data_IF_022558961933
#
_entry.id   IF_022558961933
#
_cell.length_a   1.000
_cell.length_b   1.000
_cell.length_c   1.000
_cell.angle_alpha   90.00
_cell.angle_beta   90.00
_cell.angle_gamma   90.00
#
_symmetry.space_group_name_H-M   'P 1'
#
loop_
_entity.id
_entity.type
_entity.pdbx_description
1 polymer ?
#
# COMPACT_ATOMS: atom_id res chain seq x y z
N UNK A 1 -10.74 -21.03 14.07
CA UNK A 1 -9.75 -21.67 12.85
C UNK A 1 -10.36 -20.50 11.57
N UNK A 2 -9.08 -19.72 11.32
CA UNK A 2 -8.66 -18.89 10.59
C UNK A 2 -9.37 -19.73 8.80
N UNK A 3 -9.79 -18.33 8.03
CA UNK A 3 -10.39 -18.67 7.00
C UNK A 3 -8.80 -19.25 6.08
N UNK A 4 -9.45 -20.07 5.08
CA UNK A 4 -8.27 -20.75 4.43
C UNK A 4 -7.22 -21.95 5.28
N UNK A 5 -7.34 -21.90 6.37
CA UNK A 5 -6.71 -22.79 7.39
C UNK A 5 -5.29 -21.88 7.73
N UNK A 6 -5.45 -20.71 7.32
CA UNK A 6 -3.96 -20.03 7.63
C UNK A 6 -3.48 -20.08 9.30
N UNK A 7 -2.34 -19.70 9.40
CA UNK A 7 -2.02 -19.89 11.13
C UNK A 7 -1.79 -18.22 11.40
N UNK A 8 -1.88 -18.06 12.64
CA UNK A 8 -2.03 -16.72 12.59
C UNK A 8 -0.71 -15.88 12.74
N UNK A 9 0.40 -15.87 12.42
CA UNK A 9 1.01 -15.32 11.63
C UNK A 9 0.94 -15.13 10.19
N UNK A 10 0.68 -15.62 9.33
CA UNK A 10 0.70 -16.25 8.16
C UNK A 10 -0.31 -15.06 7.26
N UNK A 11 0.41 -14.60 6.58
CA UNK A 11 -0.41 -13.89 5.57
C UNK A 11 -1.16 -14.40 4.14
N UNK A 12 -2.20 -14.22 3.43
CA UNK A 12 -2.98 -14.37 2.33
C UNK A 12 -1.67 -14.92 1.13
N UNK A 13 -1.53 -15.06 0.22
CA UNK A 13 -0.63 -15.83 -0.62
C UNK A 13 -0.80 -14.47 -1.52
N UNK A 14 0.18 -13.87 -1.77
CA UNK A 14 0.57 -12.82 -2.28
C UNK A 14 1.42 -12.87 -4.12
N UNK A 15 0.90 -12.28 -4.60
CA UNK A 15 0.83 -12.23 -6.12
C UNK A 15 1.47 -10.62 -6.52
N UNK A 16 2.43 -10.49 -7.07
CA UNK A 16 2.87 -9.11 -7.63
C UNK A 16 3.01 -9.29 -9.30
N UNK A 17 2.33 -8.64 -10.27
CA UNK A 17 2.67 -9.01 -11.39
C UNK A 17 2.77 -7.57 -12.17
N UNK A 18 3.73 -7.14 -12.51
CA UNK A 18 4.10 -5.93 -13.17
C UNK A 18 4.04 -6.02 -14.85
N UNK A 19 4.05 -4.53 -15.20
CA UNK A 19 3.75 -4.36 -16.53
C UNK A 19 2.54 -4.87 -16.95
N UNK A 20 1.82 -4.64 -16.37
CA UNK A 20 -0.08 -5.61 -16.25
C UNK A 20 -0.76 -4.67 -17.32
N UNK A 21 -0.41 -3.13 -17.80
CA UNK A 21 -1.12 -2.17 -18.63
C UNK A 21 0.16 -1.58 -19.15
N UNK A 22 -0.18 -1.25 -20.25
CA UNK A 22 1.25 -1.32 -21.29
C UNK A 22 1.67 0.58 -21.07
N UNK A 23 0.31 1.60 -20.76
CA UNK A 23 0.35 2.79 -21.24
C UNK A 23 1.53 3.69 -19.91
N UNK A 24 1.39 3.33 -18.39
CA UNK A 24 1.85 3.73 -17.37
C UNK A 24 3.40 3.67 -17.43
N UNK A 25 4.06 4.21 -16.39
CA UNK A 25 5.63 4.55 -16.38
C UNK A 25 6.13 3.59 -14.90
N UNK A 26 4.79 2.42 -14.86
CA UNK A 26 4.80 2.19 -13.84
C UNK A 26 3.00 1.26 -13.41
N UNK A 27 3.30 -0.36 -13.70
CA UNK A 27 1.76 -1.09 -13.97
C UNK A 27 2.18 -2.13 -13.07
N UNK A 28 1.04 -2.31 -12.09
CA UNK A 28 1.55 -3.50 -11.73
C UNK A 28 0.04 -3.88 -10.96
N UNK A 29 -0.48 -5.15 -10.95
CA UNK A 29 -1.52 -6.05 -10.65
C UNK A 29 -1.05 -6.42 -8.98
N UNK A 30 -1.53 -5.96 -8.19
CA UNK A 30 -1.08 -6.78 -6.48
C UNK A 30 -2.38 -7.14 -5.95
N UNK A 31 -2.19 -8.58 -5.63
CA UNK A 31 -3.18 -9.49 -5.02
C UNK A 31 -2.76 -10.01 -3.58
N UNK A 32 -3.53 -9.79 -2.69
CA UNK A 32 -3.00 -10.33 -0.96
C UNK A 32 -5.03 -11.13 -1.05
N UNK A 33 -4.49 -12.32 -1.50
CA UNK A 33 -5.52 -13.77 -1.74
C UNK A 33 -6.53 -13.02 -2.84
N UNK A 34 -7.77 -13.07 -2.58
CA UNK A 34 -8.92 -12.45 -3.27
C UNK A 34 -9.49 -10.96 -3.56
N UNK A 35 -8.19 -10.29 -2.26
CA UNK A 35 -7.89 -8.80 -2.57
C UNK A 35 -6.96 -8.14 -3.66
N UNK A 36 -7.51 -7.53 -4.53
CA UNK A 36 -7.16 -7.15 -6.06
C UNK A 36 -6.89 -5.77 -6.27
N UNK A 37 -6.08 -5.04 -6.62
CA UNK A 37 -5.91 -3.67 -6.76
C UNK A 37 -4.65 -3.51 -8.08
N UNK A 38 -5.27 -2.71 -8.89
CA UNK A 38 -4.26 -2.46 -9.74
C UNK A 38 -3.64 -0.80 -9.33
N UNK A 39 -2.22 -0.51 -9.52
CA UNK A 39 -1.31 0.46 -9.09
C UNK A 39 -0.58 1.03 -10.51
N UNK A 40 -0.75 2.12 -10.87
CA UNK A 40 -0.36 2.38 -11.67
C UNK A 40 0.16 3.84 -11.36
N UNK A 41 1.74 4.08 -11.96
CA UNK A 41 2.58 5.08 -11.39
C UNK A 41 2.86 5.35 -13.12
N UNK A 42 2.43 7.21 -12.80
CA UNK A 42 2.53 8.21 -13.62
C UNK A 42 3.25 9.38 -13.62
N UNK A 43 4.58 9.62 -14.58
CA UNK A 43 5.49 10.66 -14.23
C UNK A 43 5.00 11.69 -14.98
N UNK A 44 5.03 12.55 -14.74
CA UNK A 44 5.13 13.91 -14.95
C UNK A 44 6.26 15.41 -14.61
N UNK A 45 6.83 15.66 -15.52
CA UNK A 45 8.02 17.18 -15.92
C UNK A 45 7.65 17.98 -15.34
N UNK A 46 6.95 18.28 -13.83
CA UNK A 46 6.50 19.35 -13.24
C UNK A 46 5.97 19.16 -11.96
N UNK A 47 6.54 20.04 -10.52
CA UNK A 47 5.75 19.88 -9.48
C UNK A 47 4.80 21.09 -9.11
N UNK A 48 4.12 20.61 -8.15
CA UNK A 48 2.91 21.69 -7.72
C UNK A 48 3.65 23.22 -7.62
N UNK A 49 2.23 23.75 -7.33
CA UNK A 49 3.42 25.72 -7.35
C UNK A 49 3.87 25.84 -6.43
N UNK A 50 3.59 25.12 -5.21
CA UNK A 50 4.61 25.55 -3.83
C UNK A 50 5.86 24.65 -3.96
N UNK A 51 6.15 23.74 -4.77
CA UNK A 51 7.38 23.64 -4.71
C UNK A 51 8.59 23.65 -5.94
N UNK A 52 7.84 24.46 -6.92
CA UNK A 52 8.38 25.28 -7.92
C UNK A 52 9.79 25.66 -7.57
N UNK A 53 10.50 25.61 -7.74
CA UNK A 53 12.30 26.45 -7.66
C UNK A 53 12.65 25.77 -6.27
N UNK A 54 12.40 24.81 -5.92
CA UNK A 54 12.93 24.44 -4.98
C UNK A 54 14.06 23.23 -5.25
N UNK A 55 13.89 22.17 -6.29
CA UNK A 55 14.60 21.46 -6.54
C UNK A 55 14.21 20.02 -6.25
N UNK A 56 12.80 19.86 -5.80
CA UNK A 56 12.25 18.82 -4.60
C UNK A 56 11.07 18.23 -5.51
N UNK A 57 11.50 17.06 -6.02
CA UNK A 57 10.48 16.11 -6.81
C UNK A 57 8.69 15.88 -5.53
N UNK A 58 7.88 15.22 -5.98
CA UNK A 58 6.61 15.14 -5.97
C UNK A 58 6.41 14.07 -5.80
N UNK A 59 5.64 13.10 -4.89
CA UNK A 59 4.91 11.50 -5.15
C UNK A 59 3.98 11.65 -4.29
N UNK A 60 2.80 11.53 -4.94
CA UNK A 60 1.49 11.82 -4.42
C UNK A 60 0.35 10.57 -4.94
N UNK A 61 -0.74 10.12 -4.40
CA UNK A 61 -1.62 8.99 -4.78
C UNK A 61 -2.76 9.15 -4.80
N UNK A 62 -3.38 8.78 -5.50
CA UNK A 62 -5.22 8.83 -5.90
C UNK A 62 -5.19 7.20 -5.58
N UNK A 63 -6.93 6.79 -4.57
CA UNK A 63 -6.96 5.88 -4.50
C UNK A 63 -8.68 5.78 -4.70
N UNK A 64 -9.33 4.60 -5.24
CA UNK A 64 -10.94 4.55 -5.54
C UNK A 64 -10.99 3.27 -5.72
N UNK A 65 -12.52 2.43 -6.08
CA UNK A 65 -12.68 1.10 -5.47
C UNK A 65 -13.79 1.18 -6.60
N UNK A 66 -13.56 -0.05 -7.23
CA UNK A 66 -14.95 -0.28 -8.51
C UNK A 66 -15.91 -0.63 -8.22
N UNK A 67 -17.03 0.19 -8.85
CA UNK A 67 -18.73 -0.10 -7.58
C UNK A 67 -19.12 -1.92 -7.67
N UNK A 68 -18.48 -2.77 -8.12
CA UNK A 68 -18.71 -3.68 -8.18
C UNK A 68 -17.18 -4.67 -7.10
N UNK A 69 -16.33 -3.63 -6.92
CA UNK A 69 -14.93 -4.61 -6.18
C UNK A 69 -16.02 -4.98 -4.82
N UNK A 70 -16.77 -5.05 -4.37
CA UNK A 70 -17.30 -5.59 -3.21
C UNK A 70 -19.02 -6.43 -3.77
N UNK A 71 -19.53 -7.17 -2.29
CA UNK A 71 -20.25 -7.94 -2.79
C UNK A 71 -21.67 -7.07 -3.26
N UNK A 72 -21.80 -6.17 -2.64
CA UNK A 72 -23.39 -5.18 -3.20
C UNK A 72 -22.09 -3.90 -4.31
N UNK A 73 -23.30 -3.54 -4.90
CA UNK A 73 -22.85 -2.40 -5.84
C UNK A 73 -22.58 -1.25 -5.19
N UNK A 74 -21.53 -0.37 -5.09
CA UNK A 74 -21.45 0.74 -4.71
C UNK A 74 -21.39 2.08 -5.73
N UNK A 75 -21.56 3.11 -5.28
CA UNK A 75 -22.39 4.42 -5.96
C UNK A 75 -20.43 5.19 -6.74
N UNK A 76 -20.66 4.82 -7.68
CA UNK A 76 -19.36 5.86 -8.40
C UNK A 76 -19.09 7.26 -7.44
N UNK A 77 -17.97 7.55 -6.82
CA UNK A 77 -17.87 8.87 -6.35
C UNK A 77 -17.73 9.80 -7.31
N UNK A 78 -16.92 9.64 -8.55
CA UNK A 78 -17.26 10.57 -9.55
C UNK A 78 -19.07 11.07 -9.90
N UNK A 79 -19.83 10.28 -10.10
CA UNK A 79 -20.94 10.61 -10.18
C UNK A 79 -21.46 11.21 -8.61
N UNK A 80 -21.32 11.52 -7.57
CA UNK A 80 -21.07 11.93 -6.96
C UNK A 80 -21.35 13.40 -6.46
N UNK A 81 -20.19 13.56 -7.44
CA UNK A 81 -19.36 14.69 -7.30
C UNK A 81 -18.20 14.87 -5.95
N UNK A 82 -18.00 14.53 -5.06
CA UNK A 82 -17.07 14.20 -4.28
C UNK A 82 -16.49 13.04 -3.36
N UNK A 83 -15.16 12.78 -3.62
CA UNK A 83 -14.78 11.53 -2.54
C UNK A 83 -15.05 11.49 -1.18
N UNK A 84 -15.29 10.35 -1.00
CA UNK A 84 -15.69 10.36 0.68
C UNK A 84 -13.98 10.24 1.51
N UNK A 85 -14.77 10.69 2.60
CA UNK A 85 -13.68 10.80 3.75
C UNK A 85 -12.29 9.69 4.31
N UNK A 86 -13.08 8.20 3.59
CA UNK A 86 -12.04 7.48 3.44
C UNK A 86 -11.22 7.27 2.39
N UNK A 87 -11.82 7.70 1.42
CA UNK A 87 -11.05 7.71 0.15
C UNK A 87 -10.00 9.02 0.52
N UNK A 88 -10.15 9.79 0.63
CA UNK A 88 -9.09 10.72 0.55
C UNK A 88 -8.13 10.52 1.82
N UNK A 89 -8.63 9.87 3.38
CA UNK A 89 -7.75 9.49 4.15
C UNK A 89 -6.59 7.84 3.46
N UNK A 90 -7.20 7.53 2.82
CA UNK A 90 -6.48 6.17 2.37
C UNK A 90 -4.71 6.81 1.55
N UNK A 91 -5.69 7.74 0.26
CA UNK A 91 -4.77 8.67 -0.46
C UNK A 91 -3.79 9.10 -0.06
N UNK A 92 -4.04 9.55 1.57
CA UNK A 92 -3.22 10.63 2.13
C UNK A 92 -1.90 9.69 2.74
N UNK A 93 -2.40 8.41 3.31
CA UNK A 93 -1.87 7.17 4.03
C UNK A 93 -0.80 6.60 2.63
N UNK A 94 -1.50 6.37 1.43
CA UNK A 94 -0.44 5.57 0.32
C UNK A 94 0.50 6.97 -0.09
N UNK A 95 0.73 8.32 -0.38
CA UNK A 95 1.64 9.44 -0.32
C UNK A 95 2.33 8.95 0.29
N UNK A 96 1.63 9.57 1.72
CA UNK A 96 2.79 9.52 2.92
C UNK A 96 3.75 8.21 2.61
N UNK A 97 3.48 7.46 2.69
CA UNK A 97 4.02 5.81 2.83
C UNK A 97 4.95 5.79 1.49
N UNK A 98 4.57 6.29 0.46
CA UNK A 98 5.63 6.21 -0.64
C UNK A 98 6.79 7.68 -0.44
N UNK A 99 6.07 8.55 -0.11
CA UNK A 99 7.66 9.41 -0.20
C UNK A 99 8.39 9.11 1.25
N UNK A 100 8.23 8.21 2.34
CA UNK A 100 9.09 7.46 3.19
C UNK A 100 9.89 7.13 2.09
N UNK A 101 9.80 6.27 1.49
CA UNK A 101 10.93 5.26 0.71
C UNK A 101 11.75 6.53 -0.78
N UNK A 102 11.13 7.36 -0.22
CA UNK A 102 11.82 8.37 -2.07
C UNK A 102 12.69 9.58 -2.02
N UNK A 103 14.11 9.87 -1.65
CA UNK A 103 14.87 10.81 -1.58
C UNK A 103 14.27 11.76 -2.75
N UNK A 104 13.16 12.67 -2.34
CA UNK A 104 12.48 13.99 -3.15
C UNK A 104 13.56 15.07 -3.88
N UNK A 105 14.71 15.32 -2.80
CA UNK A 105 15.97 16.03 -3.70
C UNK A 105 16.46 15.20 -5.21
N UNK A 106 16.71 14.43 -4.63
CA UNK A 106 17.61 12.94 -6.14
C UNK A 106 16.51 13.16 -6.78
N UNK A 107 15.36 13.00 -6.77
CA UNK A 107 14.13 12.69 -7.77
C UNK A 107 14.11 14.23 -9.34
N UNK A 108 14.21 15.29 -8.18
CA UNK A 108 14.26 16.66 -8.67
C UNK A 108 12.73 17.04 -9.13
N UNK A 109 12.74 17.98 -9.49
CA UNK A 109 11.63 18.97 -10.24
C UNK A 109 10.40 18.13 -11.02
N UNK A 110 9.71 16.96 -10.42
CA UNK A 110 9.04 15.98 -11.31
C UNK A 110 7.78 15.40 -10.00
N UNK A 111 7.23 15.40 -10.68
CA UNK A 111 5.40 14.06 -9.86
C UNK A 111 5.56 13.20 -10.24
N UNK A 112 5.43 12.19 -9.14
CA UNK A 112 5.21 10.79 -10.04
C UNK A 112 3.72 10.85 -8.85
N UNK A 113 2.54 10.30 -9.54
CA UNK A 113 0.99 10.31 -9.28
C UNK A 113 0.45 8.62 -9.35
N UNK A 114 0.45 7.93 -7.93
CA UNK A 114 0.09 6.71 -7.76
C UNK A 114 -1.14 6.55 -7.95
N UNK A 115 -2.01 5.78 -8.99
CA UNK A 115 -3.50 5.15 -8.84
C UNK A 115 -3.56 4.12 -8.30
N UNK A 116 -4.50 4.05 -7.55
CA UNK A 116 -4.73 3.06 -6.74
C UNK A 116 -6.54 2.16 -6.67
N UNK A 117 -6.13 1.56 -7.93
CA UNK A 117 -7.64 1.11 -7.96
C UNK A 117 -8.17 -0.27 -7.57
N UNK A 118 -8.92 -0.31 -6.51
CA UNK A 118 -9.35 -1.98 -6.03
C UNK A 118 -10.64 -2.24 -6.93
N UNK A 119 -9.63 -3.72 -7.71
CA UNK A 119 -10.32 -4.85 -8.44
C UNK A 119 -11.54 -5.21 -7.34
N UNK A 120 -10.97 -5.78 -6.55
CA UNK A 120 -11.77 -6.60 -5.91
C UNK A 120 -11.13 -6.69 -4.07
N UNK A 121 -12.24 -6.31 -3.21
CA UNK A 121 -11.61 -6.52 -2.25
C UNK A 121 -12.46 -7.17 -0.93
N UNK A 122 -11.33 -7.44 -0.21
CA UNK A 122 -11.64 -8.63 0.87
C UNK A 122 -10.43 -8.86 1.99
N UNK A 123 -10.75 -7.44 2.64
CA UNK A 123 -10.01 -7.06 3.56
C UNK A 123 -8.59 -6.14 2.97
N UNK A 124 -7.76 -5.63 3.54
CA UNK A 124 -6.58 -5.05 3.83
C UNK A 124 -6.39 -4.46 2.42
N UNK A 125 -7.32 -3.70 1.45
CA UNK A 125 -7.18 -2.81 0.30
C UNK A 125 -6.16 -1.65 -0.22
N UNK A 126 -6.16 -0.91 1.38
CA UNK A 126 -4.87 0.04 2.04
C UNK A 126 -4.08 -0.69 1.62
N UNK A 127 -3.33 -1.60 2.37
CA UNK A 127 -2.10 -2.00 2.72
C UNK A 127 -1.51 -2.67 1.12
N UNK A 128 -2.54 -3.49 0.87
CA UNK A 128 -2.00 -4.03 -0.81
C UNK A 128 -1.99 -2.71 -1.66
N UNK A 129 -2.86 -1.77 -1.58
CA UNK A 129 -2.03 -1.31 -2.40
C UNK A 129 -0.92 -0.38 -2.21
N UNK A 130 -0.58 -0.14 -1.27
CA UNK A 130 0.75 0.40 -0.56
C UNK A 130 1.89 -0.35 -1.26
N UNK A 131 1.81 -1.65 -0.69
CA UNK A 131 2.45 -2.94 -1.45
C UNK A 131 2.60 -2.67 -2.84
N UNK A 132 1.68 -2.84 -3.86
CA UNK A 132 1.68 -2.46 -5.18
C UNK A 132 2.36 -1.10 -5.77
N UNK A 133 1.70 0.07 -5.34
CA UNK A 133 2.19 1.21 -5.52
C UNK A 133 3.57 1.47 -5.54
N UNK A 134 4.41 1.00 -4.14
CA UNK A 134 5.98 0.51 -4.39
C UNK A 134 6.52 0.62 -5.24
N UNK A 135 5.79 -1.43 -5.92
CA UNK A 135 6.31 -1.73 -6.84
C UNK A 135 6.75 -0.60 -8.27
N UNK A 136 5.09 -0.79 -8.28
CA UNK A 136 5.35 0.49 -9.87
C UNK A 136 5.84 1.74 -9.62
N UNK A 137 6.26 2.16 -8.48
CA UNK A 137 7.07 3.71 -8.19
C UNK A 137 8.41 3.35 -8.84
N UNK A 138 9.06 2.16 -8.05
CA UNK A 138 10.36 1.28 -8.46
C UNK A 138 10.19 1.21 -10.29
N UNK A 139 9.35 0.45 -10.62
CA UNK A 139 9.10 0.49 -12.37
C UNK A 139 9.56 1.96 -12.96
N UNK A 140 8.14 2.83 -12.71
CA UNK A 140 8.80 4.55 -13.05
C UNK A 140 9.78 4.98 -12.91
N UNK A 141 10.59 5.20 -11.54
CA UNK A 141 12.42 5.67 -11.38
C UNK A 141 13.41 4.98 -12.15
N UNK A 142 12.91 3.38 -12.39
CA UNK A 142 13.82 2.50 -12.82
C UNK A 142 13.38 3.02 -14.59
N UNK A 143 12.42 3.21 -14.92
CA UNK A 143 12.37 3.52 -16.73
C UNK A 143 13.12 4.75 -16.52
N UNK A 144 13.16 5.94 -15.51
CA UNK A 144 13.54 7.13 -15.68
C UNK A 144 15.18 6.75 -15.57
N UNK A 145 15.87 6.06 -14.87
CA UNK A 145 17.15 5.95 -14.89
C UNK A 145 17.62 5.39 -16.09
N UNK A 146 16.94 4.07 -16.91
CA UNK A 146 17.55 3.12 -18.12
C UNK A 146 17.38 4.20 -19.04
N UNK A 147 16.38 5.24 -19.19
CA UNK A 147 16.56 6.84 -20.29
C UNK A 147 17.32 7.55 -20.01
N UNK A 148 18.40 8.06 -18.73
CA UNK A 148 18.68 8.93 -18.83
C UNK A 148 18.39 10.00 -18.09
N UNK A 149 16.99 10.54 -17.42
CA UNK A 149 16.72 11.22 -17.10
C UNK A 149 16.97 11.65 -15.74
N UNK A 150 17.28 10.17 -15.05
CA UNK A 150 17.85 10.20 -13.49
C UNK A 150 19.29 9.75 -13.74
N UNK A 151 20.04 10.31 -13.27
CA UNK A 151 21.53 10.01 -13.03
C UNK A 151 22.05 8.52 -11.61
N UNK A 152 21.26 8.90 -10.79
CA UNK A 152 20.77 8.03 -9.48
C UNK A 152 19.87 7.82 -8.81
N UNK A 153 19.61 6.47 -8.52
CA UNK A 153 18.47 6.04 -7.58
C UNK A 153 18.02 6.78 -6.64
N UNK A 154 16.61 7.32 -6.50
CA UNK A 154 16.02 8.13 -5.71
C UNK A 154 15.69 6.98 -4.26
N UNK A 155 15.36 6.16 -4.50
CA UNK A 155 14.68 4.85 -3.90
C UNK A 155 15.83 4.65 -2.51
N UNK A 156 15.04 4.52 -1.59
CA UNK A 156 15.98 4.57 -0.48
C UNK A 156 15.37 3.00 0.39
N UNK A 157 14.96 2.46 -0.25
CA UNK A 157 14.18 1.19 0.32
C UNK A 157 12.91 0.64 0.10
N UNK A 158 12.64 -0.80 0.11
CA UNK A 158 11.37 -0.95 -0.27
C UNK A 158 10.41 -0.24 0.70
N UNK A 159 8.54 -0.23 0.38
CA UNK A 159 7.57 -0.24 1.74
C UNK A 159 6.21 -1.02 1.88
N UNK A 160 6.35 -1.77 2.52
CA UNK A 160 5.40 -2.79 2.75
C UNK A 160 4.35 -2.12 3.68
N UNK A 161 2.94 -2.76 3.71
CA UNK A 161 2.20 -2.48 4.90
C UNK A 161 1.17 -4.05 5.03
N UNK A 162 0.95 -3.66 5.80
CA UNK A 162 0.20 -4.86 6.41
C UNK A 162 -1.18 -4.87 7.61
N UNK A 163 -2.19 -5.38 7.29
CA UNK A 163 -3.28 -5.31 8.64
C UNK A 163 -2.58 -6.45 10.15
N UNK A 164 -2.72 -5.71 11.00
CA UNK A 164 -3.47 -7.29 11.93
C UNK A 164 -3.99 -6.68 12.94
N UNK A 165 -4.53 -8.03 13.68
CA UNK A 165 -5.82 -7.75 14.82
C UNK A 165 -5.60 -8.39 15.84
N UNK A 166 -7.02 -8.07 16.56
CA UNK A 166 -7.17 -9.57 17.35
C UNK A 166 -8.75 -10.10 17.04
N UNK A 167 -9.01 -11.18 16.53
CA UNK A 167 -10.44 -12.10 16.25
C UNK A 167 -10.43 -13.15 17.32
N UNK A 168 -11.15 -12.92 17.75
CA UNK A 168 -11.77 -14.16 18.78
C UNK A 168 -10.64 -14.21 19.27
N UNK A 169 -10.10 -13.10 20.27
CA UNK A 169 -9.47 -12.90 21.24
C UNK A 169 -7.65 -13.61 21.21
N UNK A 170 -7.65 -13.67 19.78
CA UNK A 170 -5.84 -14.28 19.01
C UNK A 170 -5.46 -13.23 17.62
N UNK A 171 -4.70 -13.30 18.54
CA UNK A 171 -3.55 -11.69 17.33
C UNK A 171 -3.47 -12.69 15.75
N UNK A 172 -3.83 -12.03 15.35
CA UNK A 172 -3.83 -12.21 13.99
C UNK A 172 -2.92 -11.48 12.80
N UNK A 173 -2.55 -12.11 12.03
CA UNK A 173 -2.12 -11.25 10.67
C UNK A 173 -2.61 -11.47 9.04
N UNK A 174 -2.75 -10.14 8.43
CA UNK A 174 -3.46 -9.90 7.30
C UNK A 174 -5.00 -10.41 7.65
N UNK A 175 -5.78 -9.19 7.84
CA UNK A 175 -7.01 -9.52 8.04
C UNK A 175 -7.80 -9.39 6.84
N UNK A 176 -8.48 -11.07 6.31
CA UNK A 176 -9.57 -10.61 5.73
C UNK A 176 -10.72 -10.43 5.65
N UNK A 177 -11.97 -10.10 4.96
CA UNK A 177 -12.72 -9.10 5.08
C UNK A 177 -14.03 -9.83 6.12
N UNK A 178 -14.12 -11.20 6.42
CA UNK A 178 -14.63 -11.67 7.67
C UNK A 178 -13.77 -11.65 8.94
N UNK A 179 -12.67 -11.66 8.92
CA UNK A 179 -11.85 -11.39 10.42
C UNK A 179 -11.64 -9.72 10.36
N UNK A 180 -11.59 -9.30 9.44
CA UNK A 180 -11.83 -7.35 9.34
C UNK A 180 -12.88 -7.33 10.29
N UNK A 181 -14.23 -7.40 9.49
CA UNK A 181 -15.22 -7.51 10.32
C UNK A 181 -15.82 -7.79 11.66
N UNK A 182 -15.50 -8.91 11.85
CA UNK A 182 -15.44 -9.35 13.36
C UNK A 182 -14.40 -9.18 14.29
N UNK A 183 -13.58 -8.44 13.91
CA UNK A 183 -11.97 -7.85 15.17
C UNK A 183 -12.59 -7.11 15.82
N UNK A 184 -12.11 -7.60 16.52
CA UNK A 184 -11.80 -7.07 18.42
C UNK A 184 -10.56 -5.38 18.61
N UNK A 185 -10.04 -5.69 17.68
CA UNK A 185 -9.07 -4.71 17.13
C UNK A 185 -8.33 -4.42 15.66
N UNK A 186 -8.54 -3.61 14.68
CA UNK A 186 -7.99 -3.41 13.46
C UNK A 186 -6.80 -2.70 13.78
N UNK A 187 -5.84 -3.33 12.99
CA UNK A 187 -4.47 -1.97 13.01
C UNK A 187 -3.93 -2.23 11.68
N UNK A 188 -3.15 -1.64 11.08
CA UNK A 188 -2.43 -1.07 9.70
C UNK A 188 -1.18 -0.40 10.08
N UNK A 189 -0.21 -1.39 10.07
CA UNK A 189 1.27 -1.07 9.91
C UNK A 189 1.82 -0.92 8.59
N UNK A 190 2.47 0.53 8.69
CA UNK A 190 3.63 0.38 7.64
C UNK A 190 4.52 0.70 7.46
N UNK A 191 5.70 -0.11 7.10
CA UNK A 191 7.05 0.50 7.79
C UNK A 191 8.13 0.29 6.50
N UNK A 192 9.36 0.38 6.21
CA UNK A 192 10.17 0.41 5.25
C UNK A 192 11.37 -1.26 5.89
N UNK A 193 12.00 -1.53 4.63
CA UNK A 193 12.57 -3.12 4.49
C UNK A 193 13.47 -2.69 5.85
N UNK A 194 14.15 -1.75 6.19
CA UNK A 194 15.00 -1.42 7.16
C UNK A 194 14.45 -1.80 8.59
N UNK A 195 13.42 -1.87 8.35
CA UNK A 195 12.46 -2.16 9.97
C UNK A 195 12.12 -1.14 10.54
N UNK A 196 12.21 0.20 10.39
CA UNK A 196 11.79 1.73 10.63
C UNK A 196 10.62 1.54 10.32
N UNK A 197 9.41 1.97 11.14
CA UNK A 197 7.76 2.24 11.03
C UNK A 197 7.66 3.71 10.49
N UNK A 198 6.43 3.43 9.13
CA UNK A 198 6.42 5.19 8.72
C UNK A 198 4.57 5.33 9.62
N UNK A 199 3.74 3.97 10.09
CA UNK A 199 2.75 4.49 10.20
C UNK A 199 2.55 3.45 11.17
N UNK A 200 1.51 3.70 12.56
CA UNK A 200 0.81 2.92 12.85
C UNK A 200 -0.18 2.88 13.01
N UNK A 201 -1.76 2.45 12.89
CA UNK A 201 -3.11 3.35 13.09
C UNK A 201 -3.89 2.21 13.55
N UNK A 202 -4.56 1.77 14.69
CA UNK A 202 -4.73 0.64 15.26
C UNK A 202 -6.52 1.57 16.09
N UNK A 203 -7.47 0.60 15.96
CA UNK A 203 -8.66 0.99 16.60
C UNK A 203 -9.24 -0.30 17.10
N UNK A 204 -9.49 0.01 18.51
CA UNK A 204 -10.58 -1.26 19.13
C UNK A 204 -11.65 -0.94 18.54
N UNK A 205 -12.05 -1.72 18.39
CA UNK A 205 -13.95 -1.81 17.81
C UNK A 205 -14.86 -2.10 19.21
N UNK A 206 -14.10 -2.76 20.00
CA UNK A 206 -14.87 -3.28 21.35
C UNK A 206 -14.01 -3.00 22.91
N UNK A 207 -13.55 -3.87 23.66
CA UNK A 207 -12.78 -3.42 24.56
C UNK A 207 -11.47 -3.14 24.38
N UNK A 208 -10.76 -1.72 24.56
CA UNK A 208 -9.45 -1.46 24.44
C UNK A 208 -8.22 -2.61 24.69
N UNK A 209 -7.25 -2.60 23.95
CA UNK A 209 -6.02 -3.84 23.76
C UNK A 209 -5.13 -3.54 24.23
N UNK A 210 -4.50 -4.33 25.25
CA UNK A 210 -3.31 -3.93 25.92
C UNK A 210 -2.23 -3.30 25.46
N UNK A 211 -1.02 -2.68 26.55
CA UNK A 211 0.43 -2.15 25.87
C UNK A 211 1.12 -3.92 25.29
N UNK A 212 1.18 -5.03 26.12
CA UNK A 212 1.41 -6.09 25.67
C UNK A 212 0.86 -6.97 24.54
N UNK A 213 -0.18 -6.41 24.17
CA UNK A 213 -0.93 -7.07 22.98
C UNK A 213 -0.65 -5.85 21.75
N UNK A 214 -0.58 -4.79 22.03
CA UNK A 214 0.35 -3.82 20.58
C UNK A 214 1.65 -4.44 20.78
N UNK A 215 2.28 -4.53 21.17
CA UNK A 215 3.62 -5.39 20.89
C UNK A 215 3.91 -6.51 20.22
N UNK A 216 2.84 -7.51 20.82
CA UNK A 216 2.67 -8.50 19.99
C UNK A 216 2.17 -8.70 18.45
N UNK A 217 1.29 -7.35 18.42
CA UNK A 217 0.59 -6.83 16.93
C UNK A 217 1.77 -6.62 16.00
N UNK A 218 2.75 -5.85 16.96
CA UNK A 218 3.84 -5.41 16.18
C UNK A 218 5.03 -5.96 15.38
N UNK A 219 4.93 -7.25 16.44
CA UNK A 219 5.65 -8.47 15.89
C UNK A 219 5.30 -9.32 15.25
N UNK A 220 4.02 -9.34 14.78
CA UNK A 220 3.31 -10.20 13.82
C UNK A 220 3.41 -9.36 12.42
N UNK A 221 3.15 -7.62 12.64
CA UNK A 221 3.03 -6.90 11.65
C UNK A 221 4.71 -7.13 10.56
N UNK A 222 5.20 -6.85 11.37
CA UNK A 222 7.26 -7.01 11.36
C UNK A 222 7.28 -8.71 10.57
N UNK A 223 6.84 -9.70 11.13
CA UNK A 223 6.88 -10.79 10.16
C UNK A 223 6.13 -10.63 8.85
N UNK A 224 4.94 -10.42 9.07
CA UNK A 224 4.01 -10.31 7.77
C UNK A 224 4.65 -9.35 6.81
N UNK A 225 5.28 -8.29 6.93
CA UNK A 225 6.07 -7.27 5.92
C UNK A 225 7.46 -7.98 5.65
N UNK A 226 7.81 -8.73 6.24
CA UNK A 226 9.05 -9.52 5.70
C UNK A 226 8.84 -10.14 4.73
N UNK A 227 7.74 -10.76 4.43
CA UNK A 227 7.52 -12.17 3.73
C UNK A 227 6.71 -11.26 2.49
N UNK A 228 6.04 -9.63 2.50
CA UNK A 228 5.60 -8.95 1.71
C UNK A 228 6.81 -8.51 1.07
N UNK A 229 7.77 -8.01 1.94
CA UNK A 229 9.33 -7.63 1.16
C UNK A 229 10.15 -8.64 -0.04
N UNK A 230 9.83 -9.91 0.55
CA UNK A 230 10.05 -10.88 -0.17
C UNK A 230 9.63 -11.04 -1.68
N UNK A 231 8.29 -10.90 -1.46
CA UNK A 231 7.77 -10.85 -2.94
C UNK A 231 7.77 -9.80 -3.67
N UNK A 232 7.98 -8.39 -2.97
CA UNK A 232 8.33 -7.18 -3.63
C UNK A 232 9.93 -7.00 -4.33
N UNK A 233 10.75 -8.19 -4.01
CA UNK A 233 12.16 -8.19 -3.48
C UNK A 233 11.77 -9.25 -5.43
N UNK A 234 11.41 -10.77 -5.24
CA UNK A 234 11.38 -11.30 -6.28
C UNK A 234 10.22 -10.73 -7.45
N UNK A 235 9.17 -10.03 -7.36
CA UNK A 235 8.63 -9.25 -8.52
C UNK A 235 9.89 -8.25 -9.07
N UNK A 236 10.04 -7.34 -8.27
CA UNK A 236 11.55 -6.80 -8.83
C UNK A 236 13.08 -7.35 -9.61
N UNK A 237 12.77 -8.41 -9.49
CA UNK A 237 14.10 -9.05 -9.63
C UNK A 237 15.77 -8.97 -8.66
N UNK A 238 15.20 -8.70 -7.69
CA UNK A 238 16.27 -8.17 -6.31
C UNK A 238 16.95 -9.15 -5.68
#
# INVERSE_FOLDING_TARGET
MRPNNRENHQPRPIKITRNYTKHAEGSVLVEFGDTKVLCTASVDESVPRFLKGQNQGWVTAEYGMLPRSTHSRMQREAAKGKQGGRTMEIQRLIARSLRAMVDLEALGERSITLDCDVIQADGGTRTASITGAAVALCDAINGLIANGTLKTNPIKGLVAAVSVGIVEGETVCDLEYVEDSAAETDMNVVMMEDGCMIEVQGTAEGEPFSHEELLTLLGLAKQGCEQIFSAQREALGL
#
